data_IF_283151977838
#
_entry.id   IF_283151977838
#
_cell.length_a   1.000
_cell.length_b   1.000
_cell.length_c   1.000
_cell.angle_alpha   90.00
_cell.angle_beta   90.00
_cell.angle_gamma   90.00
#
_symmetry.space_group_name_H-M   'P 1'
#
loop_
_entity.id
_entity.type
_entity.pdbx_description
1 polymer ?
#
# COMPACT_ATOMS: atom_id res chain seq x y z
N UNK A 1 -3.73 2.56 21.80
CA UNK A 1 -5.02 3.06 20.56
C UNK A 1 -4.29 3.33 19.49
N UNK A 2 -2.66 2.95 19.52
CA UNK A 2 -1.59 3.08 18.61
C UNK A 2 -1.79 2.86 17.14
N UNK A 3 -2.67 1.61 16.86
CA UNK A 3 -3.11 1.03 15.55
C UNK A 3 -3.69 1.73 14.58
N UNK A 4 -4.56 2.44 15.21
CA UNK A 4 -5.37 2.94 14.09
C UNK A 4 -5.19 3.96 13.21
N UNK A 5 -3.78 4.93 13.56
CA UNK A 5 -2.93 5.86 12.86
C UNK A 5 -2.16 5.07 12.06
N UNK A 6 -1.18 4.23 12.48
CA UNK A 6 -0.22 3.89 11.21
C UNK A 6 -1.51 2.93 10.14
N UNK A 7 -2.49 2.73 10.64
CA UNK A 7 -3.14 1.64 9.51
C UNK A 7 -4.06 2.87 8.70
N UNK A 8 -4.43 4.32 9.24
CA UNK A 8 -4.84 5.44 7.99
C UNK A 8 -3.76 5.88 7.16
N UNK A 9 -2.77 5.75 7.81
CA UNK A 9 -1.33 6.62 7.39
C UNK A 9 -1.41 5.62 5.99
N UNK A 10 -1.28 4.52 6.15
CA UNK A 10 -0.85 3.09 5.26
C UNK A 10 -2.30 3.13 4.15
N UNK A 11 -3.61 3.65 4.57
CA UNK A 11 -4.69 3.21 3.71
C UNK A 11 -4.84 4.56 2.98
N UNK A 12 -4.00 5.99 3.50
CA UNK A 12 -3.76 7.14 2.74
C UNK A 12 -2.78 7.21 1.79
N UNK A 13 -1.74 6.72 1.77
CA UNK A 13 -0.86 5.97 0.70
C UNK A 13 -1.32 5.01 -0.12
N UNK A 14 -2.08 4.11 -0.25
CA UNK A 14 -2.43 3.16 -0.52
C UNK A 14 -3.62 3.91 -1.72
N UNK A 15 -4.35 4.78 -1.36
CA UNK A 15 -5.30 5.96 -2.22
C UNK A 15 -4.44 6.67 -3.28
N UNK A 16 -3.54 7.47 -2.63
CA UNK A 16 -2.99 8.19 -3.87
C UNK A 16 -2.25 6.85 -4.75
N UNK A 17 -1.85 5.99 -4.49
CA UNK A 17 -1.22 4.65 -5.25
C UNK A 17 -2.71 4.40 -6.01
N UNK A 18 -3.60 4.16 -5.82
CA UNK A 18 -4.67 3.61 -6.36
C UNK A 18 -5.02 5.05 -7.54
N UNK A 19 -5.25 5.86 -7.07
CA UNK A 19 -5.71 7.38 -7.62
C UNK A 19 -4.90 7.52 -9.02
N UNK A 20 -3.56 6.66 -8.87
CA UNK A 20 -2.44 7.18 -9.78
C UNK A 20 -2.11 6.26 -10.96
N UNK A 21 -2.23 5.15 -10.00
CA UNK A 21 -1.61 3.68 -11.28
C UNK A 21 -2.83 2.56 -11.33
N UNK A 22 -3.63 2.78 -11.13
CA UNK A 22 -4.84 2.08 -11.52
C UNK A 22 -4.91 0.49 -11.60
N UNK A 23 -4.29 0.55 -10.16
CA UNK A 23 -3.60 -1.26 -9.96
C UNK A 23 -4.42 -1.95 -10.64
N UNK A 24 -4.33 -3.43 -11.10
CA UNK A 24 -4.97 -4.70 -10.83
C UNK A 24 -5.73 -5.44 -10.08
N UNK A 25 -6.14 -6.35 -10.13
CA UNK A 25 -6.62 -7.15 -8.86
C UNK A 25 -5.66 -7.96 -7.90
N UNK A 26 -4.70 -8.27 -8.68
CA UNK A 26 -3.83 -9.04 -7.89
C UNK A 26 -2.87 -7.71 -7.20
N UNK A 27 -2.55 -6.59 -7.69
CA UNK A 27 -2.21 -5.35 -7.02
C UNK A 27 -2.94 -5.03 -5.93
N UNK A 28 -3.84 -4.85 -5.67
CA UNK A 28 -4.99 -4.50 -5.25
C UNK A 28 -5.08 -5.24 -4.07
N UNK A 29 -5.16 -6.74 -3.76
CA UNK A 29 -4.89 -7.78 -3.00
C UNK A 29 -3.35 -7.10 -2.04
N UNK A 30 -2.51 -7.66 -2.27
CA UNK A 30 -0.83 -6.55 -1.87
C UNK A 30 -1.14 -5.53 -0.99
N UNK A 31 -1.65 -4.54 -1.82
CA UNK A 31 -1.99 -3.04 -1.44
C UNK A 31 -3.04 -3.40 0.26
N UNK A 32 -3.86 -4.08 -0.26
CA UNK A 32 -4.80 -4.36 1.19
C UNK A 32 -4.07 -5.12 2.18
N UNK A 33 -3.23 -5.77 2.04
CA UNK A 33 -2.16 -6.70 2.59
C UNK A 33 -1.22 -5.82 3.69
N UNK A 34 -0.82 -4.63 3.18
CA UNK A 34 -0.22 -3.39 3.76
C UNK A 34 -0.69 -2.53 5.01
N UNK A 35 -1.74 -2.54 4.18
CA UNK A 35 -2.62 -1.26 5.20
C UNK A 35 -3.74 -2.69 6.09
N UNK A 36 -3.54 -3.59 6.27
CA UNK A 36 -3.66 -4.53 7.45
C UNK A 36 -2.24 -4.23 8.10
N UNK A 37 -1.35 -4.41 8.19
CA UNK A 37 -0.05 -4.34 8.94
C UNK A 37 0.75 -6.03 8.49
N UNK A 38 -0.09 -5.97 7.20
CA UNK A 38 0.43 -8.08 7.35
C UNK A 38 1.89 -7.66 6.49
N UNK A 39 1.56 -6.73 5.87
CA UNK A 39 3.21 -6.75 4.67
C UNK A 39 3.70 -5.40 5.13
N UNK A 40 5.44 -5.30 5.18
CA UNK A 40 5.84 -4.02 5.21
C UNK A 40 5.67 -3.68 4.03
N UNK A 41 6.66 -1.81 3.83
CA UNK A 41 6.40 -1.41 2.77
C UNK A 41 7.21 -2.09 1.90
N UNK A 42 8.68 -2.22 2.29
CA UNK A 42 9.62 -3.02 0.93
C UNK A 42 8.40 -4.36 0.71
N UNK A 43 8.33 -5.17 1.51
CA UNK A 43 7.40 -6.37 0.78
C UNK A 43 6.50 -6.12 -0.34
N UNK A 44 5.50 -5.24 0.33
CA UNK A 44 4.66 -4.40 -0.71
C UNK A 44 4.96 -4.06 -1.96
N UNK A 45 6.34 -3.50 -1.86
CA UNK A 45 6.74 -2.94 -3.23
C UNK A 45 7.55 -4.03 -3.88
N UNK A 46 8.35 -5.00 -3.35
CA UNK A 46 8.62 -6.71 -4.22
C UNK A 46 7.34 -6.75 -4.77
N UNK A 47 6.50 -7.37 -4.13
CA UNK A 47 5.12 -8.40 -4.54
C UNK A 47 4.65 -7.00 -6.07
N UNK A 48 4.50 -5.85 -5.56
CA UNK A 48 3.80 -4.97 -6.54
C UNK A 48 4.76 -4.77 -7.81
N UNK A 49 5.93 -5.17 -8.15
CA UNK A 49 7.22 -5.32 -9.11
C UNK A 49 7.06 -6.15 -10.03
N UNK A 50 6.23 -7.36 -9.37
CA UNK A 50 6.02 -8.96 -9.68
C UNK A 50 5.09 -9.15 -10.53
N UNK A 51 3.95 -7.92 -10.02
CA UNK A 51 2.54 -8.35 -10.49
C UNK A 51 2.32 -6.97 -11.24
N UNK A 52 3.01 -6.00 -11.04
CA UNK A 52 2.59 -4.65 -12.33
C UNK A 52 3.47 -3.12 -11.95
N UNK A 53 2.65 -2.21 -12.20
CA UNK A 53 3.70 -0.99 -12.56
C UNK A 53 3.66 -0.45 -10.91
N UNK A 54 3.02 -0.65 -9.81
CA UNK A 54 2.49 0.62 -8.74
C UNK A 54 3.46 0.22 -7.88
N UNK A 55 3.72 1.25 -7.32
CA UNK A 55 4.88 1.90 -6.36
C UNK A 55 4.09 2.24 -5.88
N UNK A 56 4.74 1.99 -4.01
CA UNK A 56 4.14 2.30 -2.84
C UNK A 56 4.81 2.94 -2.30
N UNK A 57 4.65 4.50 -2.41
CA UNK A 57 5.63 5.58 -1.38
C UNK A 57 4.95 4.98 0.04
N UNK A 58 6.23 5.25 0.65
CA UNK A 58 6.23 5.22 2.43
C UNK A 58 4.71 6.22 2.45
N UNK A 59 4.25 6.05 3.55
CA UNK A 59 3.17 6.77 4.38
C UNK A 59 3.55 7.63 4.98
N UNK A 60 3.72 9.51 4.75
CA UNK A 60 4.36 10.58 5.10
C UNK A 60 3.19 11.11 5.49
N UNK A 61 3.24 11.35 7.59
CA UNK A 61 2.17 12.30 8.16
C UNK A 61 2.04 13.76 7.49
N UNK A 62 1.51 14.21 6.71
CA UNK A 62 1.39 15.16 6.53
C UNK A 62 0.98 16.18 7.35
#
# INVERSE_FOLDING_TARGET
MFLSESKNLRAQAVRQAITRNQPSTPELAVLTQYVLGNLSLEQTNSELRQHGRTILAAPVAA
#
